data_IF_610111541703
#
_entry.id   IF_610111541703
#
_cell.length_a   1.000
_cell.length_b   1.000
_cell.length_c   1.000
_cell.angle_alpha   90.00
_cell.angle_beta   90.00
_cell.angle_gamma   90.00
#
_symmetry.space_group_name_H-M   'P 1'
#
loop_
_entity.id
_entity.type
_entity.pdbx_description
1 polymer ?
#
# COMPACT_ATOMS: atom_id res chain seq x y z
N UNK A 1 24.67 60.59 -28.41
CA UNK A 1 23.37 60.62 -27.85
C UNK A 1 22.95 59.89 -28.80
N UNK A 2 21.70 58.69 -27.98
CA UNK A 2 21.50 58.12 -27.44
C UNK A 2 21.41 56.62 -26.94
N UNK A 3 21.17 56.10 -25.75
CA UNK A 3 21.22 54.45 -25.71
C UNK A 3 19.86 53.87 -26.40
N UNK A 4 20.51 52.27 -26.95
CA UNK A 4 19.74 51.73 -27.04
C UNK A 4 19.47 51.01 -25.56
N UNK A 5 17.96 50.71 -25.38
CA UNK A 5 17.36 49.93 -24.13
C UNK A 5 17.61 48.35 -24.15
N UNK A 6 18.58 48.15 -22.84
CA UNK A 6 18.74 46.72 -22.45
C UNK A 6 17.60 46.91 -21.84
N UNK A 7 16.51 45.68 -22.37
CA UNK A 7 15.49 44.80 -21.71
C UNK A 7 16.10 43.46 -21.39
N UNK A 8 16.96 43.24 -20.27
CA UNK A 8 16.94 42.10 -19.91
C UNK A 8 15.54 41.80 -19.34
N UNK A 9 15.10 41.10 -19.13
CA UNK A 9 13.25 40.62 -18.71
C UNK A 9 13.51 39.34 -18.33
N UNK A 10 13.37 38.99 -17.06
CA UNK A 10 14.08 37.44 -16.06
C UNK A 10 13.18 36.57 -16.89
N UNK A 11 14.33 36.01 -17.72
CA UNK A 11 14.55 34.25 -17.74
C UNK A 11 13.77 33.20 -16.02
N UNK A 12 12.71 33.52 -15.70
CA UNK A 12 12.26 32.91 -14.52
C UNK A 12 13.21 30.97 -15.26
N UNK A 13 14.21 31.01 -14.08
CA UNK A 13 14.31 29.42 -14.45
C UNK A 13 13.45 28.55 -13.68
N UNK A 14 12.56 28.33 -14.43
CA UNK A 14 11.98 27.23 -13.78
C UNK A 14 12.40 25.88 -13.90
N UNK A 15 13.57 25.94 -13.18
CA UNK A 15 14.52 24.65 -13.04
C UNK A 15 13.25 23.26 -12.95
N UNK A 16 13.04 22.51 -14.30
CA UNK A 16 12.43 21.41 -14.37
C UNK A 16 12.28 20.80 -13.29
N UNK A 17 10.71 20.38 -12.93
CA UNK A 17 10.69 19.33 -11.64
C UNK A 17 11.09 18.27 -12.26
N UNK A 18 12.32 18.03 -12.36
CA UNK A 18 12.89 16.52 -12.60
C UNK A 18 11.92 15.72 -12.40
N UNK A 19 11.20 14.78 -12.93
CA UNK A 19 10.33 13.29 -12.88
C UNK A 19 11.66 12.60 -12.17
N UNK A 20 11.65 12.62 -11.02
CA UNK A 20 12.71 11.98 -10.92
C UNK A 20 12.03 10.46 -11.05
N UNK A 21 12.42 9.08 -11.92
CA UNK A 21 11.62 8.15 -11.92
C UNK A 21 12.84 7.22 -10.76
N UNK A 22 12.01 7.92 -9.52
CA UNK A 22 12.60 7.02 -8.67
C UNK A 22 11.41 5.71 -8.51
N UNK A 23 12.33 4.69 -8.27
CA UNK A 23 12.03 2.92 -7.63
C UNK A 23 11.56 3.38 -6.97
N UNK A 24 10.79 1.84 -6.18
CA UNK A 24 10.62 1.46 -4.98
C UNK A 24 11.86 1.05 -3.83
N UNK A 25 13.03 0.85 -4.81
CA UNK A 25 14.10 0.51 -3.70
C UNK A 25 14.93 1.76 -3.45
N UNK A 26 15.13 3.42 -3.67
CA UNK A 26 15.12 4.36 -3.61
C UNK A 26 14.54 4.77 -2.44
N UNK A 27 13.37 4.13 -1.63
CA UNK A 27 12.87 5.09 -0.50
C UNK A 27 13.31 4.08 0.93
N UNK A 28 13.21 4.36 2.21
CA UNK A 28 13.32 3.24 3.00
C UNK A 28 11.70 2.62 3.44
N UNK A 29 11.61 1.76 3.79
CA UNK A 29 10.79 0.41 4.17
C UNK A 29 10.19 1.11 5.03
N UNK A 30 10.54 1.94 5.90
CA UNK A 30 9.65 2.25 6.65
C UNK A 30 8.95 4.08 6.85
N UNK A 31 9.47 4.58 5.75
CA UNK A 31 8.97 6.02 4.73
C UNK A 31 8.11 5.43 4.50
N UNK A 32 7.95 4.45 3.33
CA UNK A 32 6.65 4.04 2.19
C UNK A 32 5.44 3.53 3.32
N UNK A 33 6.12 2.36 4.09
CA UNK A 33 5.08 2.14 5.00
C UNK A 33 4.45 3.51 5.90
N UNK A 34 5.02 4.64 6.54
CA UNK A 34 4.10 5.81 7.23
C UNK A 34 3.56 6.63 5.93
N UNK A 35 3.82 6.91 4.89
CA UNK A 35 3.09 7.55 3.37
C UNK A 35 2.01 6.53 3.15
N UNK A 36 1.61 4.55 3.18
CA UNK A 36 0.47 4.22 2.98
C UNK A 36 -0.20 4.39 4.16
N UNK A 37 0.51 4.25 5.30
CA UNK A 37 -0.39 4.47 6.55
C UNK A 37 -1.55 6.23 6.66
N UNK A 38 -0.54 7.38 5.94
CA UNK A 38 -1.43 8.08 6.22
C UNK A 38 -2.48 8.31 5.04
N UNK A 39 -2.22 7.51 3.92
CA UNK A 39 -3.53 7.64 2.82
C UNK A 39 -4.41 6.70 3.47
N UNK A 40 -4.45 6.08 3.81
CA UNK A 40 -4.92 4.76 4.34
C UNK A 40 -5.67 5.78 5.66
N UNK A 41 -5.16 5.92 6.43
CA UNK A 41 -5.81 7.02 7.54
C UNK A 41 -6.85 7.63 6.88
N UNK A 42 -6.39 8.69 5.96
CA UNK A 42 -6.81 10.02 5.65
C UNK A 42 -9.04 9.61 4.92
N UNK A 43 -8.85 8.21 4.16
CA UNK A 43 -9.54 7.85 3.54
C UNK A 43 -10.51 7.15 5.17
N UNK A 44 -9.96 6.36 6.02
CA UNK A 44 -10.58 5.80 6.82
C UNK A 44 -11.39 6.81 8.35
N UNK A 45 -10.71 7.78 8.18
CA UNK A 45 -11.54 8.95 8.51
C UNK A 45 -12.94 9.70 8.45
N UNK A 46 -12.90 9.16 6.36
CA UNK A 46 -14.24 9.93 5.96
C UNK A 46 -15.33 8.57 6.05
N UNK A 47 -14.95 7.52 6.36
CA UNK A 47 -16.19 6.89 6.48
C UNK A 47 -17.17 6.70 8.02
N UNK A 48 -18.04 7.25 8.17
CA UNK A 48 -19.32 7.37 8.44
C UNK A 48 -20.15 6.31 8.83
N UNK A 49 -20.17 5.80 9.91
CA UNK A 49 -21.38 4.89 10.98
C UNK A 49 -22.39 4.57 9.75
N UNK A 50 -22.98 5.61 9.76
CA UNK A 50 -24.42 5.49 8.56
C UNK A 50 -23.88 4.29 7.16
N UNK A 51 -23.00 4.87 6.68
CA UNK A 51 -22.49 4.15 5.02
C UNK A 51 -22.16 2.71 5.98
N UNK A 52 -21.27 2.40 6.93
CA UNK A 52 -20.87 1.12 7.29
C UNK A 52 -22.75 0.26 7.53
N UNK A 53 -23.72 0.82 8.17
CA UNK A 53 -24.69 0.23 8.85
C UNK A 53 -25.68 0.05 7.61
N UNK A 54 -25.30 0.90 6.35
CA UNK A 54 -26.47 0.81 4.88
C UNK A 54 -25.49 -0.51 4.15
N UNK A 55 -24.50 -0.44 3.75
CA UNK A 55 -23.28 -1.18 3.44
C UNK A 55 -23.44 -2.48 3.87
N UNK A 56 -24.00 -3.06 5.45
CA UNK A 56 -24.37 -4.38 5.82
C UNK A 56 -25.76 -4.77 5.44
N UNK A 57 -26.13 -4.05 4.81
CA UNK A 57 -27.72 -4.14 4.62
C UNK A 57 -27.99 -4.58 2.98
N UNK A 58 -27.81 -3.39 2.28
CA UNK A 58 -27.90 -3.05 0.78
C UNK A 58 -26.67 -2.79 0.15
N UNK A 59 -25.01 -3.15 0.59
CA UNK A 59 -24.00 -3.17 -0.44
C UNK A 59 -24.22 -2.28 -1.66
N UNK A 60 -25.09 -1.07 -1.36
CA UNK A 60 -24.89 0.01 -2.32
C UNK A 60 -23.99 1.22 -2.27
N UNK A 61 -22.90 1.04 -3.06
CA UNK A 61 -21.91 1.89 -3.38
C UNK A 61 -22.26 3.65 -3.20
N UNK A 62 -23.31 3.92 -3.80
CA UNK A 62 -24.12 5.13 -3.89
C UNK A 62 -24.35 5.26 -2.63
N UNK A 63 -24.50 4.93 -1.57
CA UNK A 63 -25.19 4.98 -0.18
C UNK A 63 -23.79 4.91 0.63
N UNK A 64 -23.12 4.85 0.25
CA UNK A 64 -21.63 4.35 0.78
C UNK A 64 -20.14 4.80 0.61
N UNK A 65 -20.26 6.10 -0.43
CA UNK A 65 -19.01 6.16 -1.24
C UNK A 65 -17.78 6.55 -0.31
N UNK A 66 -17.85 6.82 1.11
CA UNK A 66 -16.22 6.17 1.53
C UNK A 66 -16.11 5.50 2.36
N UNK A 67 -16.68 4.47 2.58
CA UNK A 67 -16.46 3.10 2.44
C UNK A 67 -15.94 2.28 1.53
N UNK A 68 -16.95 2.57 0.18
CA UNK A 68 -16.20 2.65 -0.95
C UNK A 68 -15.36 2.55 -1.53
N UNK A 69 -14.91 3.83 -1.04
CA UNK A 69 -13.75 4.65 -1.23
C UNK A 69 -12.38 3.79 -0.97
N UNK A 70 -12.14 3.63 0.08
CA UNK A 70 -11.16 2.74 1.26
C UNK A 70 -11.52 1.47 0.56
N UNK A 71 -12.17 0.70 0.22
CA UNK A 71 -12.32 -0.42 -0.47
C UNK A 71 -11.49 -0.95 -1.83
N UNK A 72 -12.03 0.48 -2.46
CA UNK A 72 -11.30 0.09 -4.11
C UNK A 72 -9.33 0.60 -3.62
N UNK A 73 -9.33 1.73 -2.23
CA UNK A 73 -7.91 2.01 -2.41
C UNK A 73 -7.14 0.75 -1.84
N UNK A 74 -8.05 0.00 -1.61
CA UNK A 74 -7.13 -1.68 -0.84
C UNK A 74 -6.97 -2.20 -2.02
N UNK A 75 -8.09 -2.34 -3.22
CA UNK A 75 -7.85 -3.45 -4.48
C UNK A 75 -6.94 -2.78 -5.15
N UNK A 76 -6.68 -1.14 -5.50
CA UNK A 76 -6.03 -0.62 -6.05
C UNK A 76 -4.27 -0.78 -5.67
N UNK A 77 -4.37 -1.12 -4.32
CA UNK A 77 -2.98 -1.19 -3.73
C UNK A 77 -2.23 -2.57 -3.86
N UNK A 78 -3.02 -3.36 -3.41
CA UNK A 78 -3.12 -4.75 -3.99
C UNK A 78 -2.85 -5.54 -5.54
N UNK A 79 -3.48 -4.67 -6.47
CA UNK A 79 -2.87 -4.88 -7.85
C UNK A 79 -1.53 -4.14 -8.12
N UNK A 80 -1.68 -2.70 -7.84
CA UNK A 80 -0.60 -2.19 -8.07
C UNK A 80 0.97 -3.25 -7.59
N UNK A 81 0.58 -3.63 -6.55
CA UNK A 81 1.51 -4.49 -5.97
C UNK A 81 2.70 -5.82 -6.78
N UNK A 82 1.02 -6.39 -7.23
CA UNK A 82 1.06 -7.30 -7.62
C UNK A 82 1.71 -7.26 -9.09
N UNK A 83 1.44 -5.83 -10.00
CA UNK A 83 1.66 -5.67 -11.13
C UNK A 83 2.87 -5.05 -11.18
N UNK A 84 3.45 -4.11 -10.15
CA UNK A 84 4.67 -4.02 -10.00
C UNK A 84 5.81 -5.18 -10.15
N UNK A 85 5.67 -6.27 -9.35
CA UNK A 85 6.03 -7.42 -9.04
C UNK A 85 6.54 -8.16 -11.04
N UNK A 86 5.40 -8.46 -11.33
CA UNK A 86 5.09 -8.94 -12.43
C UNK A 86 5.31 -8.34 -13.54
N UNK A 87 5.56 -7.26 -13.61
CA UNK A 87 6.41 -6.55 -14.49
C UNK A 87 7.80 -6.30 -14.95
N UNK A 88 8.49 -7.13 -13.94
CA UNK A 88 9.86 -7.04 -14.09
C UNK A 88 10.29 -8.28 -14.51
N UNK A 89 11.40 -8.31 -15.60
CA UNK A 89 11.88 -9.47 -16.39
C UNK A 89 12.86 -9.95 -15.63
N UNK A 90 13.54 -9.66 -15.12
CA UNK A 90 14.15 -10.56 -14.37
C UNK A 90 13.56 -10.97 -12.99
N UNK A 91 14.18 -12.79 -12.96
CA UNK A 91 13.71 -13.75 -11.60
C UNK A 91 14.34 -12.56 -10.27
N UNK A 92 15.75 -12.21 -10.54
CA UNK A 92 16.41 -11.50 -9.19
C UNK A 92 15.88 -10.14 -8.72
N UNK A 93 15.02 -9.64 -9.76
CA UNK A 93 14.43 -8.16 -9.38
C UNK A 93 13.14 -8.16 -9.08
N UNK A 94 12.40 -9.04 -9.37
CA UNK A 94 10.94 -9.80 -8.42
C UNK A 94 11.49 -10.09 -7.03
N UNK A 95 12.51 -10.71 -7.04
CA UNK A 95 12.89 -11.48 -5.68
C UNK A 95 13.40 -10.41 -5.08
N UNK A 96 13.71 -8.90 -4.95
CA UNK A 96 14.20 -7.86 -4.88
C UNK A 96 13.17 -7.27 -4.21
N UNK A 97 11.69 -7.30 -5.05
CA UNK A 97 10.77 -6.18 -4.90
C UNK A 97 9.70 -6.87 -3.83
N UNK A 98 9.87 -8.12 -3.70
CA UNK A 98 9.03 -9.01 -3.02
C UNK A 98 9.63 -9.01 -1.38
N UNK A 99 11.08 -9.20 -1.17
CA UNK A 99 11.89 -8.86 -0.46
C UNK A 99 11.14 -7.32 0.21
N UNK A 100 11.26 -6.21 -0.43
CA UNK A 100 10.98 -5.24 -0.12
C UNK A 100 9.83 -4.84 0.03
N UNK A 101 8.36 -5.73 -0.01
CA UNK A 101 6.80 -5.33 0.19
C UNK A 101 6.96 -6.14 1.52
N UNK A 102 8.09 -7.40 1.79
CA UNK A 102 7.88 -8.06 2.72
C UNK A 102 8.41 -7.40 4.54
N UNK A 103 9.55 -6.30 4.11
CA UNK A 103 10.15 -5.42 4.90
C UNK A 103 9.33 -4.22 5.28
N UNK A 104 8.17 -3.96 4.12
CA UNK A 104 7.12 -2.74 4.06
C UNK A 104 5.94 -3.28 5.17
N UNK A 105 5.86 -4.39 5.03
CA UNK A 105 4.57 -5.24 5.75
C UNK A 105 5.00 -5.26 7.04
N UNK A 106 6.28 -5.79 7.36
CA UNK A 106 7.04 -5.22 9.19
C UNK A 106 6.95 -3.86 9.64
N UNK A 107 7.01 -3.07 8.79
CA UNK A 107 6.75 -1.70 9.71
C UNK A 107 5.13 -1.28 9.26
N UNK A 108 4.30 -1.67 8.55
CA UNK A 108 2.90 -1.71 8.50
C UNK A 108 1.86 -2.24 9.84
N UNK A 109 2.84 -3.56 10.08
CA UNK A 109 2.20 -4.07 11.69
C UNK A 109 2.81 -3.40 12.84
N UNK A 110 4.00 -2.96 12.72
CA UNK A 110 4.03 -2.19 13.90
C UNK A 110 3.60 -0.65 13.95
N UNK A 111 2.93 0.01 12.97
CA UNK A 111 2.02 1.01 12.87
C UNK A 111 0.61 0.91 13.22
N UNK A 112 0.34 -0.61 13.41
CA UNK A 112 -1.06 -1.19 13.66
C UNK A 112 -1.78 -0.74 12.32
N UNK A 113 -1.16 -0.73 11.26
CA UNK A 113 -2.15 -0.82 9.92
C UNK A 113 -1.95 -1.75 9.24
N UNK A 114 -3.29 -2.53 9.53
CA UNK A 114 -4.05 -3.82 8.64
C UNK A 114 -4.45 -3.35 7.40
N UNK A 115 -5.17 -2.39 7.27
CA UNK A 115 -5.57 -2.42 5.78
C UNK A 115 -4.40 -2.98 4.87
N UNK A 116 -3.59 -1.85 4.79
CA UNK A 116 -2.13 -1.86 3.77
C UNK A 116 -1.38 -3.26 4.13
N UNK A 117 -1.56 -3.44 5.63
CA UNK A 117 -0.77 -4.69 5.40
C UNK A 117 -1.44 -5.83 4.73
N UNK A 118 -3.11 -6.68 4.82
CA UNK A 118 -3.72 -7.54 3.87
C UNK A 118 -3.34 -6.94 2.54
N UNK A 119 -3.50 -5.63 2.35
CA UNK A 119 -3.66 -5.67 0.62
C UNK A 119 -2.06 -6.16 0.23
N UNK A 120 -0.98 -5.92 0.58
CA UNK A 120 0.13 -6.36 0.01
C UNK A 120 0.32 -7.67 0.55
N UNK A 121 -0.50 -8.17 1.18
CA UNK A 121 -0.40 -10.19 1.88
C UNK A 121 -1.26 -10.68 0.50
N UNK A 122 -2.24 -9.81 -0.06
CA UNK A 122 -3.36 -10.24 -0.90
C UNK A 122 -2.96 -10.49 -2.33
N UNK A 123 -2.15 -9.45 -2.47
CA UNK A 123 -0.86 -9.50 -3.97
C UNK A 123 -0.10 -10.62 -3.76
N UNK A 124 0.62 -10.48 -3.03
CA UNK A 124 1.94 -11.62 -2.45
C UNK A 124 1.14 -13.25 -3.00
N UNK A 125 0.01 -13.28 -2.14
CA UNK A 125 -0.36 -14.46 -2.33
C UNK A 125 -1.73 -15.02 -3.77
N UNK A 126 -1.51 -13.81 -4.26
CA UNK A 126 -2.09 -13.96 -5.50
C UNK A 126 -1.79 -15.02 -6.52
N UNK A 127 -2.50 -15.78 -7.42
CA UNK A 127 -2.03 -16.83 -8.19
C UNK A 127 -0.72 -16.58 -9.17
N UNK A 128 -0.74 -15.13 -9.50
CA UNK A 128 -0.15 -14.54 -11.00
C UNK A 128 1.58 -14.78 -9.52
N UNK A 129 1.37 -14.65 -8.47
CA UNK A 129 3.02 -14.04 -7.73
C UNK A 129 3.10 -15.56 -7.13
N UNK A 130 2.62 -16.70 -7.20
CA UNK A 130 2.86 -17.87 -6.03
C UNK A 130 3.13 -18.90 -6.96
N UNK A 131 2.96 -18.86 -8.03
CA UNK A 131 3.23 -19.48 -9.40
C UNK A 131 4.62 -19.48 -9.59
N UNK A 132 5.35 -18.56 -9.09
CA UNK A 132 6.69 -17.94 -9.68
C UNK A 132 7.70 -18.89 -8.80
N UNK A 133 8.92 -19.34 -9.09
CA UNK A 133 9.70 -19.96 -8.45
C UNK A 133 11.04 -18.98 -7.43
N UNK A 134 10.04 -18.89 -6.63
CA UNK A 134 11.33 -18.19 -5.37
C UNK A 134 12.02 -18.70 -4.42
N UNK A 135 13.26 -17.75 -4.12
CA UNK A 135 14.60 -18.73 -3.27
C UNK A 135 13.80 -18.68 -2.07
N UNK A 136 14.38 -20.35 -1.50
CA UNK A 136 13.77 -20.66 -0.48
C UNK A 136 13.64 -19.32 0.71
N UNK A 137 14.83 -19.00 0.89
CA UNK A 137 14.65 -17.79 2.04
C UNK A 137 13.63 -16.58 2.20
N UNK A 138 13.11 -16.57 0.71
CA UNK A 138 11.87 -15.65 0.41
C UNK A 138 10.87 -16.28 0.70
N UNK A 139 10.54 -17.71 0.43
CA UNK A 139 9.45 -18.48 0.95
C UNK A 139 9.06 -18.41 2.02
N UNK A 140 10.03 -18.73 2.95
CA UNK A 140 10.17 -18.81 4.46
C UNK A 140 10.42 -17.17 4.81
N UNK A 141 10.55 -16.33 4.34
CA UNK A 141 10.03 -15.07 4.69
C UNK A 141 8.97 -14.67 4.54
N UNK A 142 8.16 -14.95 3.54
CA UNK A 142 6.36 -14.53 3.44
C UNK A 142 5.86 -15.44 4.52
N UNK A 143 6.04 -16.51 4.70
CA UNK A 143 5.63 -17.68 5.60
C UNK A 143 5.12 -17.20 6.79
N UNK A 144 6.02 -16.38 7.27
CA UNK A 144 6.50 -15.89 8.57
C UNK A 144 5.03 -14.69 8.44
N UNK A 145 4.79 -14.56 7.55
CA UNK A 145 3.91 -13.03 7.45
C UNK A 145 2.17 -13.13 6.84
N UNK A 146 2.61 -14.77 6.49
CA UNK A 146 0.77 -15.55 6.24
C UNK A 146 0.13 -15.54 7.33
N UNK A 147 0.69 -16.25 8.29
CA UNK A 147 0.19 -16.13 9.76
C UNK A 147 -0.60 -15.47 10.29
N UNK A 148 -0.28 -14.43 10.17
CA UNK A 148 -1.54 -13.23 10.23
C UNK A 148 -3.20 -13.34 10.04
N UNK A 149 -3.27 -14.05 8.72
CA UNK A 149 -4.27 -13.72 8.04
C UNK A 149 -4.88 -15.55 7.65
N UNK A 150 -4.35 -16.32 8.59
CA UNK A 150 -4.98 -17.97 8.23
C UNK A 150 -6.38 -17.36 7.95
N UNK A 151 -6.60 -18.30 7.05
CA UNK A 151 -8.16 -18.01 6.75
C UNK A 151 -8.89 -18.77 7.76
N UNK A 152 -8.27 -19.89 7.69
CA UNK A 152 -9.29 -20.21 9.44
C UNK A 152 -9.45 -20.14 9.82
N UNK A 153 -11.06 -20.48 10.79
CA UNK A 153 -11.76 -20.71 11.87
C UNK A 153 -12.26 -18.78 11.57
N UNK A 154 -12.11 -17.90 9.96
CA UNK A 154 -12.59 -16.84 9.96
C UNK A 154 -11.28 -15.66 10.14
N UNK A 155 -9.91 -16.01 9.87
CA UNK A 155 -9.31 -15.02 10.37
C UNK A 155 -9.51 -14.45 12.12
N UNK A 156 -9.12 -15.83 12.46
CA UNK A 156 -9.02 -15.98 13.77
C UNK A 156 -7.26 -15.14 14.57
N UNK A 157 -6.19 -15.31 13.54
CA UNK A 157 -5.46 -14.51 14.04
C UNK A 157 -5.33 -13.11 14.04
N UNK A 158 -5.78 -12.76 13.50
CA UNK A 158 -6.24 -11.23 12.84
C UNK A 158 -7.04 -10.67 13.95
N UNK A 159 -8.50 -11.03 14.21
CA UNK A 159 -9.08 -10.78 15.33
C UNK A 159 -8.32 -10.73 16.42
N UNK A 160 -7.47 -11.87 16.99
CA UNK A 160 -7.15 -11.39 18.40
C UNK A 160 -5.69 -10.47 18.16
N UNK A 161 -5.03 -10.34 16.74
CA UNK A 161 -4.36 -8.75 16.78
C UNK A 161 -5.03 -8.07 17.07
N UNK A 162 -6.31 -7.81 15.98
CA UNK A 162 -6.40 -6.81 16.21
C UNK A 162 -7.09 -6.32 17.77
N UNK A 163 -7.75 -7.57 18.42
CA UNK A 163 -8.67 -6.76 20.09
C UNK A 163 -6.90 -6.38 20.42
N UNK A 164 -5.71 -7.06 21.11
CA UNK A 164 -4.49 -6.74 21.68
C UNK A 164 -4.34 -5.17 20.96
N UNK A 165 -4.42 -4.39 19.86
CA UNK A 165 -3.75 -3.21 19.85
C UNK A 165 -4.27 -2.40 20.47
N UNK A 166 -3.58 -1.13 21.08
CA UNK A 166 -4.13 -0.01 21.59
C UNK A 166 -3.91 0.49 20.16
N UNK A 167 -5.62 1.67 20.25
CA UNK A 167 -5.24 2.68 19.60
C UNK A 167 -3.54 3.68 19.51
N UNK A 168 -3.26 4.20 17.92
CA UNK A 168 -4.39 4.30 16.77
C UNK A 168 -3.94 3.30 16.42
N UNK A 169 -5.33 2.90 14.88
CA UNK A 169 -4.93 1.18 14.58
C UNK A 169 -5.96 1.47 13.65
N UNK A 170 -5.02 1.61 12.03
CA UNK A 170 -6.57 0.86 10.75
C UNK A 170 -6.93 -0.59 10.38
N UNK A 171 -8.25 -1.20 10.93
CA UNK A 171 -8.70 -2.30 10.45
C UNK A 171 -8.58 -2.61 9.40
N UNK A 172 -9.12 -3.96 9.36
CA UNK A 172 -9.03 -3.85 7.42
C UNK A 172 -10.80 -4.55 8.01
N UNK A 173 -11.63 -3.88 6.70
CA UNK A 173 -12.82 -3.61 6.64
C UNK A 173 -13.28 -4.41 5.69
#
# INVERSE_FOLDING_TARGET
MAENLNRQDDECHAQSIISWPGTLHDFHSHEISEQLTLLDAELFYKIEIPEVLLWAKEQNEEKSPNLTQFTEHFNNMSYWVRSIIMQQEKSQDRERLLLKFIKIMKHLRKLNNFNSYLAILSALDSAPIRRLEWQKQTSEGLAEYCTLIDSSSSFRAYRAALAEVEPPCIPYL
#
